data_IF_670682648650
#
_entry.id   IF_670682648650
#
_cell.length_a   1.000
_cell.length_b   1.000
_cell.length_c   1.000
_cell.angle_alpha   90.00
_cell.angle_beta   90.00
_cell.angle_gamma   90.00
#
_symmetry.space_group_name_H-M   'P 1'
#
loop_
_entity.id
_entity.type
_entity.pdbx_description
1 polymer ?
#
# COMPACT_ATOMS: atom_id res chain seq x y z
N UNK A 1 48.07 -32.39 -1.38
CA UNK A 1 48.10 -31.01 -2.13
C UNK A 1 46.93 -31.00 -2.95
N UNK A 2 46.07 -30.57 -2.45
CA UNK A 2 44.31 -30.40 -3.23
C UNK A 2 44.17 -29.05 -3.72
N UNK A 3 44.56 -28.65 -4.94
CA UNK A 3 44.35 -27.11 -5.15
C UNK A 3 42.68 -27.39 -5.89
N UNK A 4 41.59 -26.74 -5.56
CA UNK A 4 40.48 -27.33 -6.20
C UNK A 4 40.16 -25.53 -6.73
N UNK A 5 39.98 -26.11 -8.23
CA UNK A 5 39.59 -24.54 -9.10
C UNK A 5 38.12 -24.52 -8.76
N UNK A 6 37.65 -23.23 -8.29
CA UNK A 6 36.21 -23.11 -8.04
C UNK A 6 35.62 -22.76 -9.61
N UNK A 7 34.50 -23.31 -9.87
CA UNK A 7 33.75 -22.90 -10.68
C UNK A 7 32.68 -21.83 -10.14
N UNK A 8 33.03 -20.93 -10.48
CA UNK A 8 32.07 -19.55 -10.13
C UNK A 8 30.28 -19.77 -10.58
N UNK A 9 29.49 -19.74 -9.97
CA UNK A 9 27.97 -19.81 -10.37
C UNK A 9 27.46 -18.30 -10.88
N UNK A 10 28.30 -17.43 -11.88
CA UNK A 10 27.64 -16.73 -12.01
C UNK A 10 26.94 -16.37 -13.93
N UNK A 11 25.47 -16.69 -13.11
CA UNK A 11 24.57 -16.93 -14.23
C UNK A 11 22.89 -16.61 -13.94
N UNK A 12 23.11 -14.89 -13.20
CA UNK A 12 22.11 -14.29 -13.27
C UNK A 12 21.05 -14.18 -14.58
N UNK A 13 20.30 -15.07 -15.23
CA UNK A 13 19.26 -15.10 -16.29
C UNK A 13 19.04 -13.99 -15.40
N UNK A 14 19.52 -12.92 -16.76
CA UNK A 14 18.48 -11.78 -17.29
C UNK A 14 17.22 -11.92 -17.89
N UNK A 15 16.25 -12.17 -17.26
CA UNK A 15 14.41 -12.88 -17.68
C UNK A 15 14.45 -11.61 -18.63
N UNK A 16 14.57 -11.88 -20.13
CA UNK A 16 13.40 -10.92 -21.00
C UNK A 16 12.05 -10.92 -20.38
N UNK A 17 11.81 -9.87 -20.00
CA UNK A 17 10.65 -9.64 -19.79
C UNK A 17 9.40 -10.01 -21.22
N UNK A 18 8.80 -10.74 -20.84
CA UNK A 18 7.64 -10.84 -21.73
C UNK A 18 6.29 -10.11 -22.34
N UNK A 19 6.03 -9.87 -23.66
CA UNK A 19 5.67 -8.47 -24.41
C UNK A 19 4.13 -8.66 -23.88
N UNK A 20 3.80 -9.82 -22.41
CA UNK A 20 2.16 -9.42 -22.16
C UNK A 20 2.16 -9.16 -20.68
N UNK A 21 3.12 -8.86 -19.89
CA UNK A 21 3.29 -8.89 -18.46
C UNK A 21 2.63 -8.03 -18.27
N UNK A 22 1.57 -7.86 -17.33
CA UNK A 22 0.96 -6.79 -16.59
C UNK A 22 1.60 -5.64 -15.50
N UNK A 23 2.18 -5.01 -15.75
CA UNK A 23 2.96 -3.60 -15.63
C UNK A 23 2.38 -2.26 -14.43
N UNK A 24 2.73 -2.67 -13.32
CA UNK A 24 2.01 -1.73 -12.06
C UNK A 24 3.14 -0.30 -12.23
N UNK A 25 2.25 0.68 -11.60
CA UNK A 25 2.89 2.39 -11.00
C UNK A 25 2.22 2.36 -9.53
N UNK A 26 3.10 1.95 -8.58
CA UNK A 26 2.76 2.27 -7.52
C UNK A 26 2.97 3.90 -7.38
N UNK A 27 2.19 4.30 -6.34
CA UNK A 27 2.16 5.64 -5.39
C UNK A 27 3.30 5.38 -4.06
N UNK A 28 4.19 4.88 -4.35
CA UNK A 28 5.24 4.41 -3.18
C UNK A 28 6.64 4.20 -3.62
N UNK A 29 7.56 4.94 -3.56
CA UNK A 29 9.05 5.02 -3.72
C UNK A 29 8.96 3.54 -3.62
N UNK A 30 9.95 2.72 -4.63
CA UNK A 30 11.09 1.73 -4.59
C UNK A 30 11.91 2.16 -3.65
N UNK A 31 12.94 3.15 -3.33
CA UNK A 31 13.64 3.54 -1.81
C UNK A 31 13.00 3.42 -0.57
N UNK A 32 11.45 4.04 -0.28
CA UNK A 32 10.94 3.53 0.41
C UNK A 32 10.55 2.00 0.65
N UNK A 33 10.12 1.11 0.43
CA UNK A 33 10.00 -0.28 0.11
C UNK A 33 11.51 -0.81 0.30
N UNK A 34 12.39 -0.60 -0.28
CA UNK A 34 14.03 -0.79 0.05
C UNK A 34 14.43 -0.28 1.60
N UNK A 35 13.70 0.34 2.24
CA UNK A 35 14.33 1.26 3.60
C UNK A 35 13.44 0.59 4.56
N UNK A 36 12.03 0.30 4.03
CA UNK A 36 11.18 -0.72 4.89
C UNK A 36 12.04 -1.92 5.40
N UNK A 37 12.26 -3.07 4.41
CA UNK A 37 12.82 -4.14 4.22
C UNK A 37 14.30 -4.29 4.46
N UNK A 38 14.92 -3.37 4.70
CA UNK A 38 16.65 -3.25 5.29
C UNK A 38 16.36 -2.85 6.49
N UNK A 39 15.22 -2.15 7.63
CA UNK A 39 14.86 -2.30 8.81
C UNK A 39 14.51 -3.37 9.42
N UNK A 40 13.88 -3.66 8.54
CA UNK A 40 13.02 -5.35 9.13
C UNK A 40 14.06 -6.65 9.01
N UNK A 41 14.96 -6.62 8.11
CA UNK A 41 16.10 -7.58 8.04
C UNK A 41 17.08 -6.94 9.06
N UNK A 42 17.25 -6.15 9.79
CA UNK A 42 18.39 -5.33 10.71
C UNK A 42 17.86 -6.35 11.95
N UNK A 43 16.49 -6.15 12.31
CA UNK A 43 15.64 -6.48 13.53
C UNK A 43 15.22 -7.57 13.07
N UNK A 44 15.06 -8.53 12.27
CA UNK A 44 14.75 -10.16 12.23
C UNK A 44 15.79 -11.12 12.96
N UNK A 45 15.22 -11.92 13.86
CA UNK A 45 15.39 -13.25 14.73
C UNK A 45 16.60 -14.20 13.47
N UNK A 46 15.75 -14.01 12.34
CA UNK A 46 16.12 -15.04 11.30
C UNK A 46 16.98 -14.46 10.25
N UNK A 47 18.35 -14.73 10.59
CA UNK A 47 19.87 -14.19 9.92
C UNK A 47 19.64 -14.53 8.45
N UNK A 48 18.99 -15.49 8.07
CA UNK A 48 19.08 -16.58 7.27
C UNK A 48 18.23 -15.83 5.95
N UNK A 49 16.65 -15.41 6.55
CA UNK A 49 15.83 -14.85 5.57
C UNK A 49 16.17 -13.23 5.29
N UNK A 50 16.46 -13.04 6.71
CA UNK A 50 17.22 -11.20 6.67
C UNK A 50 18.31 -11.47 5.33
N UNK A 51 19.49 -12.57 5.44
CA UNK A 51 20.30 -12.12 4.12
C UNK A 51 20.06 -12.08 3.30
N UNK A 52 19.02 -13.11 2.44
CA UNK A 52 18.59 -13.72 1.37
C UNK A 52 17.59 -12.40 0.79
N UNK A 53 16.80 -11.56 1.87
CA UNK A 53 15.88 -10.27 1.90
C UNK A 53 16.85 -9.15 1.34
N UNK A 54 18.07 -9.34 1.68
CA UNK A 54 18.86 -7.91 1.95
C UNK A 54 19.68 -8.16 0.74
N UNK A 55 20.06 -9.33 0.28
CA UNK A 55 20.86 -9.23 -1.06
C UNK A 55 19.78 -9.05 -2.10
N UNK A 56 18.21 -9.45 -2.32
CA UNK A 56 17.65 -9.15 -3.17
C UNK A 56 16.88 -7.78 -3.38
N UNK A 57 17.20 -7.43 -2.33
CA UNK A 57 16.21 -5.77 -2.22
C UNK A 57 17.29 -4.69 -2.09
N UNK A 58 18.33 -5.01 -1.99
CA UNK A 58 19.68 -4.13 -2.22
C UNK A 58 19.76 -3.63 -3.28
N UNK A 59 19.36 -2.02 -3.79
CA UNK A 59 19.57 -1.40 -4.70
C UNK A 59 18.77 -1.48 -5.68
N UNK A 60 17.12 -1.61 -5.14
CA UNK A 60 16.26 -1.92 -5.51
C UNK A 60 15.91 -0.10 -6.01
N UNK A 61 15.93 0.61 -4.94
CA UNK A 61 15.50 2.11 -5.70
C UNK A 61 16.04 2.61 -6.71
N UNK A 62 17.44 2.16 -6.96
CA UNK A 62 18.50 2.57 -8.08
C UNK A 62 18.01 1.80 -9.31
N UNK A 63 17.59 0.78 -9.47
CA UNK A 63 16.86 -0.20 -10.05
C UNK A 63 15.75 0.30 -10.82
N UNK A 64 14.80 0.89 -10.19
CA UNK A 64 13.28 1.13 -10.41
C UNK A 64 13.04 2.82 -10.58
N UNK A 65 14.51 4.07 -11.16
CA UNK A 65 14.85 4.94 -10.79
C UNK A 65 14.06 5.81 -11.75
N UNK A 66 13.27 7.04 -12.34
CA UNK A 66 12.28 7.68 -12.42
C UNK A 66 13.06 8.19 -14.31
N UNK A 67 14.84 7.93 -14.50
CA UNK A 67 15.15 7.70 -15.94
C UNK A 67 15.26 6.45 -16.59
N UNK A 68 14.91 5.31 -16.10
CA UNK A 68 14.48 4.45 -16.37
C UNK A 68 13.28 3.88 -17.19
N UNK A 69 12.50 4.20 -18.75
CA UNK A 69 11.50 3.90 -18.79
C UNK A 69 10.52 3.02 -18.17
N UNK A 70 11.16 2.13 -17.58
CA UNK A 70 10.58 0.57 -17.42
C UNK A 70 10.19 0.96 -15.65
N UNK A 71 9.62 1.68 -14.79
CA UNK A 71 9.70 2.03 -13.78
C UNK A 71 8.74 1.24 -13.23
N UNK A 72 8.10 -0.05 -13.38
CA UNK A 72 6.92 -0.80 -13.96
C UNK A 72 7.43 -1.81 -12.99
N UNK A 73 5.88 -2.33 -12.06
CA UNK A 73 6.67 -3.50 -11.61
C UNK A 73 5.14 -4.63 -11.73
N UNK A 74 6.10 -5.96 -11.98
CA UNK A 74 4.90 -7.09 -12.60
C UNK A 74 4.38 -7.23 -11.42
N UNK A 75 3.26 -8.09 -11.31
CA UNK A 75 2.47 -8.61 -10.66
C UNK A 75 3.25 -9.30 -9.47
N UNK A 76 4.53 -9.97 -10.06
CA UNK A 76 5.20 -11.02 -9.85
C UNK A 76 6.22 -10.55 -8.19
N UNK A 77 6.64 -9.24 -8.58
CA UNK A 77 7.29 -8.57 -8.24
C UNK A 77 6.90 -7.82 -6.82
N UNK A 78 5.24 -7.48 -6.77
CA UNK A 78 4.35 -6.80 -6.07
C UNK A 78 4.25 -8.31 -4.82
N UNK A 79 3.42 -9.12 -5.39
CA UNK A 79 3.56 -10.25 -4.54
C UNK A 79 4.75 -10.81 -3.71
N UNK A 80 6.16 -10.68 -4.58
CA UNK A 80 7.46 -10.72 -3.51
C UNK A 80 7.58 -10.28 -2.42
N UNK A 81 7.26 -9.23 -2.76
CA UNK A 81 7.32 -7.54 -1.99
C UNK A 81 6.32 -7.97 -0.88
N UNK A 82 5.17 -8.42 -0.71
CA UNK A 82 3.99 -8.73 0.00
C UNK A 82 4.68 -9.82 1.01
N UNK A 83 5.20 -10.59 0.31
CA UNK A 83 5.97 -11.93 1.28
C UNK A 83 7.11 -11.47 2.04
N UNK A 84 7.65 -10.72 1.52
CA UNK A 84 9.10 -10.55 1.92
C UNK A 84 8.72 -9.75 3.32
N UNK A 85 7.86 -8.85 3.13
CA UNK A 85 7.75 -7.43 4.50
C UNK A 85 7.07 -8.60 5.47
N UNK A 86 5.73 -9.65 5.19
CA UNK A 86 5.15 -10.44 5.70
C UNK A 86 5.98 -11.12 6.88
N UNK A 87 7.08 -11.97 5.79
CA UNK A 87 7.89 -13.01 6.50
C UNK A 87 8.86 -12.52 7.49
N UNK A 88 9.73 -10.98 7.26
CA UNK A 88 10.41 -10.30 7.97
C UNK A 88 9.58 -9.74 9.10
N UNK A 89 8.42 -9.48 8.64
CA UNK A 89 7.76 -8.87 10.18
C UNK A 89 7.78 -9.50 11.14
N UNK A 90 7.30 -10.85 10.46
CA UNK A 90 6.97 -12.27 11.16
C UNK A 90 8.07 -12.65 12.21
N UNK A 91 9.16 -12.26 11.86
CA UNK A 91 10.80 -12.94 12.41
C UNK A 91 11.16 -11.64 13.06
N UNK A 92 10.48 -10.93 13.28
CA UNK A 92 10.77 -9.50 14.38
C UNK A 92 10.19 -9.81 15.75
N UNK A 93 11.09 -9.75 16.87
CA UNK A 93 10.44 -10.39 18.36
C UNK A 93 9.25 -9.26 19.15
N UNK A 94 9.43 -7.96 18.53
CA UNK A 94 9.27 -6.80 19.10
C UNK A 94 8.92 -5.36 18.49
N UNK A 95 8.92 -5.54 17.61
CA UNK A 95 8.83 -4.07 16.19
C UNK A 95 8.16 -3.21 16.51
N UNK A 96 8.70 -2.24 16.95
CA UNK A 96 7.87 -0.73 16.99
C UNK A 96 6.61 -0.66 16.29
N UNK A 97 5.37 -0.31 17.45
CA UNK A 97 3.89 0.15 16.35
C UNK A 97 4.36 1.00 14.88
N UNK A 98 5.26 1.87 14.95
CA UNK A 98 5.55 2.84 13.89
C UNK A 98 5.47 2.00 12.60
N UNK A 99 6.58 1.03 12.95
CA UNK A 99 7.21 -0.02 12.02
C UNK A 99 6.22 -0.92 11.29
N UNK A 100 5.61 -1.82 12.32
CA UNK A 100 4.20 -2.26 11.88
C UNK A 100 2.76 -1.87 11.37
N UNK A 101 2.40 -0.47 11.77
CA UNK A 101 1.58 0.11 10.95
C UNK A 101 2.43 0.66 9.27
N UNK A 102 3.70 1.22 9.33
CA UNK A 102 4.11 1.12 7.84
C UNK A 102 4.22 -0.10 6.54
N UNK A 103 4.58 -1.42 7.51
CA UNK A 103 4.67 -2.81 6.61
C UNK A 103 2.96 -2.89 6.31
N UNK A 104 1.86 -2.88 7.01
CA UNK A 104 0.62 -3.11 6.67
C UNK A 104 0.15 -2.21 5.51
N UNK A 105 0.79 -0.68 5.76
CA UNK A 105 0.30 0.04 4.85
C UNK A 105 1.03 -0.03 3.80
N UNK A 106 1.95 -0.53 3.67
CA UNK A 106 3.22 -1.07 2.04
C UNK A 106 2.11 -2.03 1.73
N UNK A 107 1.85 -2.79 2.23
CA UNK A 107 1.56 -3.99 2.06
C UNK A 107 -0.22 -4.03 1.72
N UNK A 108 -1.08 -2.66 1.86
CA UNK A 108 -2.38 -2.56 1.44
C UNK A 108 -2.14 -1.37 0.49
N UNK A 109 -1.33 -0.79 0.22
CA UNK A 109 -1.17 0.03 -1.36
C UNK A 109 -0.79 -0.94 -1.83
N UNK A 110 -0.35 -2.06 -2.10
CA UNK A 110 0.41 -2.97 -2.94
C UNK A 110 -1.12 -3.65 -3.57
N UNK A 111 -1.72 -4.53 -2.42
CA UNK A 111 -2.76 -4.75 -2.76
C UNK A 111 -4.37 -4.16 -3.72
N UNK A 112 -3.89 -2.88 -2.83
CA UNK A 112 -4.69 -1.77 -3.77
C UNK A 112 -4.59 -1.48 -4.93
N UNK A 113 -3.61 -1.55 -5.52
CA UNK A 113 -2.71 -1.60 -6.98
C UNK A 113 -3.25 -2.88 -7.86
N UNK A 114 -2.60 -4.20 -7.11
CA UNK A 114 -3.63 -5.45 -7.67
C UNK A 114 -4.41 -5.52 -7.79
N UNK A 115 -5.74 -4.59 -6.88
CA UNK A 115 -7.18 -4.57 -7.27
C UNK A 115 -7.69 -5.29 -6.38
N UNK A 116 -6.66 -5.93 -5.14
CA UNK A 116 -7.67 -6.87 -4.90
C UNK A 116 -7.99 -6.24 -3.04
N UNK A 117 -9.13 -5.55 -3.33
CA UNK A 117 -9.66 -4.20 -2.52
C UNK A 117 -9.69 -4.48 -1.03
N UNK A 118 -9.99 -6.17 -1.03
CA UNK A 118 -10.73 -7.13 0.21
C UNK A 118 -9.40 -6.91 1.03
N UNK A 119 -8.40 -7.13 0.77
CA UNK A 119 -6.96 -7.80 1.25
C UNK A 119 -6.20 -6.38 1.39
N UNK A 120 -6.91 -5.25 0.61
CA UNK A 120 -6.26 -3.70 0.74
C UNK A 120 -7.12 -3.13 2.33
N UNK A 121 -8.27 -3.80 2.25
CA UNK A 121 -8.89 -3.30 3.45
C UNK A 121 -9.06 -3.32 4.67
N UNK A 122 -8.29 -5.38 4.45
CA UNK A 122 -7.42 -5.70 6.24
C UNK A 122 -6.01 -5.14 6.43
N UNK A 123 -5.31 -5.04 5.15
CA UNK A 123 -4.18 -4.66 6.11
C UNK A 123 -3.71 -3.12 6.14
N UNK A 124 -5.20 -1.95 5.38
CA UNK A 124 -4.94 -0.61 6.02
C UNK A 124 -6.21 -0.97 7.27
N UNK A 125 -6.91 -1.62 7.63
CA UNK A 125 -7.36 -1.99 8.91
C UNK A 125 -6.02 -2.40 10.18
N UNK A 126 -5.48 -3.38 9.73
CA UNK A 126 -4.23 -3.83 10.53
C UNK A 126 -3.66 -2.32 10.80
N UNK A 127 -3.07 -1.65 9.80
CA UNK A 127 -2.56 -0.64 10.27
C UNK A 127 -3.18 0.29 11.05
N UNK A 128 -4.21 0.87 10.68
CA UNK A 128 -5.33 1.83 11.42
C UNK A 128 -5.30 1.38 13.00
N UNK A 129 -5.73 -0.01 13.44
CA UNK A 129 -5.65 -0.62 14.41
C UNK A 129 -4.36 -0.34 15.78
N UNK A 130 -2.95 -0.08 15.11
CA UNK A 130 -1.79 0.29 15.55
C UNK A 130 -1.28 1.33 15.85
N UNK A 131 -1.90 2.12 14.72
CA UNK A 131 -2.05 3.77 15.13
C UNK A 131 -3.09 4.21 15.78
N UNK A 132 -3.99 3.61 15.98
CA UNK A 132 -4.82 3.85 17.20
C UNK A 132 -4.28 3.94 18.57
N UNK A 133 -3.58 2.58 18.44
CA UNK A 133 -3.06 2.37 19.68
C UNK A 133 -1.51 3.01 20.20
N UNK A 134 -0.98 3.86 19.56
CA UNK A 134 0.01 4.29 19.72
C UNK A 134 -0.03 5.69 19.97
N UNK A 135 0.57 6.31 21.12
CA UNK A 135 0.45 7.67 21.29
C UNK A 135 1.35 9.11 20.04
N UNK A 136 2.15 8.27 19.52
CA UNK A 136 3.57 8.43 18.93
C UNK A 136 3.12 8.79 17.35
N UNK A 137 1.97 8.34 16.81
CA UNK A 137 1.73 8.48 16.00
C UNK A 137 0.74 9.70 14.87
N UNK A 138 1.50 10.70 14.22
CA UNK A 138 0.81 11.80 13.74
C UNK A 138 -0.25 11.69 13.15
N UNK A 139 -1.65 12.84 13.65
CA UNK A 139 -2.61 12.34 13.06
C UNK A 139 -2.47 12.19 11.84
N UNK A 140 -1.44 13.53 10.94
CA UNK A 140 -1.89 13.39 9.31
C UNK A 140 -1.23 11.68 8.96
N UNK A 141 -0.37 10.73 9.94
CA UNK A 141 -0.05 9.39 9.36
C UNK A 141 -1.02 9.27 9.16
N UNK A 142 -2.38 9.05 10.23
CA UNK A 142 -3.24 8.55 10.68
C UNK A 142 -4.44 8.87 9.49
N UNK A 143 -4.63 10.18 8.97
CA UNK A 143 -5.64 10.43 7.90
C UNK A 143 -5.35 10.11 6.65
N UNK A 144 -3.81 9.71 6.18
CA UNK A 144 -3.51 8.79 5.26
C UNK A 144 -3.90 7.68 4.92
N UNK A 145 -3.81 7.09 6.17
CA UNK A 145 -4.31 5.59 6.18
C UNK A 145 -6.41 5.39 5.83
N UNK A 146 -6.33 6.59 6.97
CA UNK A 146 -8.40 6.35 6.82
C UNK A 146 -8.14 6.98 4.94
N UNK A 147 -8.08 7.53 4.64
CA UNK A 147 -7.92 8.07 3.41
C UNK A 147 -8.01 6.81 2.23
N UNK A 148 -6.35 6.37 2.43
CA UNK A 148 -6.52 4.77 1.78
C UNK A 148 -7.57 3.77 2.35
N UNK A 149 -7.81 3.28 2.97
CA UNK A 149 -8.83 2.60 3.21
C UNK A 149 -10.62 2.72 2.91
N UNK A 150 -10.77 4.21 3.03
CA UNK A 150 -11.92 4.83 2.32
C UNK A 150 -12.05 4.69 0.99
N UNK A 151 -11.14 4.42 0.23
CA UNK A 151 -10.85 4.00 -1.38
C UNK A 151 -10.89 2.85 -1.38
N UNK A 152 -10.60 2.21 -0.62
CA UNK A 152 -11.06 0.51 -0.89
C UNK A 152 -11.94 0.30 -0.51
N UNK A 153 -12.82 1.01 0.70
CA UNK A 153 -14.40 0.72 1.15
C UNK A 153 -15.09 1.00 0.09
N UNK A 154 -15.17 2.14 -1.06
CA UNK A 154 -15.39 2.96 -2.31
C UNK A 154 -15.40 2.19 -3.34
N UNK A 155 -14.39 1.04 -3.86
CA UNK A 155 -14.57 0.47 -4.51
C UNK A 155 -15.00 -0.84 -4.23
N UNK A 156 -15.23 -1.21 -3.35
CA UNK A 156 -16.09 -2.44 -2.95
C UNK A 156 -17.64 -1.99 -2.55
N UNK A 157 -17.85 -0.86 -3.35
CA UNK A 157 -19.20 -0.14 -2.94
C UNK A 157 -19.84 0.17 -1.94
N UNK A 158 -19.05 0.45 -1.00
CA UNK A 158 -19.05 0.43 0.27
C UNK A 158 -18.91 2.17 0.84
N UNK A 159 -20.23 2.76 0.42
CA UNK A 159 -19.51 4.55 -0.08
C UNK A 159 -19.57 4.59 1.28
N UNK A 160 -20.93 4.52 1.74
CA UNK A 160 -21.04 5.23 3.40
C UNK A 160 -20.20 4.79 4.23
N UNK A 161 -19.51 4.13 4.21
CA UNK A 161 -17.79 3.93 5.38
C UNK A 161 -16.89 4.70 4.49
N UNK A 162 -16.48 5.05 3.61
CA UNK A 162 -15.93 5.51 2.82
C UNK A 162 -15.89 6.99 2.80
N UNK A 163 -17.47 7.92 2.71
CA UNK A 163 -17.63 9.14 3.52
C UNK A 163 -16.98 9.48 4.87
N UNK A 164 -18.06 8.57 5.60
CA UNK A 164 -17.50 8.49 7.25
C UNK A 164 -15.88 8.66 7.44
N UNK A 165 -14.89 7.64 7.07
CA UNK A 165 -13.78 7.92 7.05
C UNK A 165 -13.00 9.15 6.19
N UNK A 166 -13.23 9.13 5.21
CA UNK A 166 -13.09 10.88 4.94
C UNK A 166 -13.13 11.83 5.73
N UNK A 167 -14.47 12.03 6.30
CA UNK A 167 -14.69 12.85 7.00
C UNK A 167 -13.81 13.14 8.18
N UNK A 168 -13.62 11.68 8.72
CA UNK A 168 -12.62 11.27 9.78
C UNK A 168 -11.48 12.00 9.56
N UNK A 169 -10.67 11.66 7.75
CA UNK A 169 -9.09 11.67 7.82
C UNK A 169 -9.04 13.12 7.14
N UNK A 170 -10.41 14.19 7.08
CA UNK A 170 -10.37 15.66 6.75
C UNK A 170 -9.43 16.19 7.97
N UNK A 171 -10.51 15.65 9.50
CA UNK A 171 -10.17 16.32 10.87
C UNK A 171 -9.16 15.84 11.36
N UNK A 172 -8.32 14.66 10.81
CA UNK A 172 -7.19 14.25 11.30
C UNK A 172 -6.28 15.29 10.73
N UNK A 173 -6.35 15.56 9.45
CA UNK A 173 -5.39 16.41 8.61
C UNK A 173 -5.42 17.93 9.21
N UNK A 174 -6.19 18.16 9.58
CA UNK A 174 -6.40 19.24 10.44
C UNK A 174 -5.56 19.56 11.89
N UNK A 175 -6.13 18.37 12.72
CA UNK A 175 -5.28 18.62 13.85
C UNK A 175 -3.76 18.34 13.54
N UNK A 176 -3.71 17.56 12.36
CA UNK A 176 -2.38 17.66 12.15
C UNK A 176 -1.40 19.05 11.77
N UNK A 177 -2.27 20.22 11.40
CA UNK A 177 -1.80 21.72 11.39
C UNK A 177 -1.55 21.72 9.55
N UNK A 178 -2.23 20.46 8.88
CA UNK A 178 -2.13 20.62 7.56
C UNK A 178 -3.05 21.86 7.15
N UNK A 179 -2.86 22.51 6.02
CA UNK A 179 -3.39 23.70 5.22
C UNK A 179 -4.80 22.88 4.86
N UNK A 180 -5.92 24.23 4.13
CA UNK A 180 -6.82 23.49 3.85
C UNK A 180 -6.90 23.04 1.70
N UNK A 181 -5.51 23.58 1.57
CA UNK A 181 -5.24 23.68 0.20
C UNK A 181 -3.77 22.54 0.55
N UNK A 182 -3.67 21.80 1.25
CA UNK A 182 -2.36 21.02 1.42
C UNK A 182 -2.89 19.37 0.51
N UNK A 183 -2.07 19.23 -0.83
CA UNK A 183 -2.52 18.67 -1.36
C UNK A 183 -3.20 16.94 -1.04
N UNK A 184 -2.37 16.47 -0.10
CA UNK A 184 -3.34 15.40 1.06
C UNK A 184 -5.02 15.80 1.41
N UNK A 185 -5.30 16.91 1.98
CA UNK A 185 -6.44 17.28 2.25
C UNK A 185 -7.02 17.62 1.13
N UNK A 186 -6.91 18.15 -0.19
CA UNK A 186 -7.31 18.41 -1.29
C UNK A 186 -7.72 16.70 -1.66
N UNK A 187 -6.87 16.21 -2.12
CA UNK A 187 -7.16 14.85 -2.01
C UNK A 187 -8.53 13.84 -1.46
N UNK A 188 -8.39 14.30 -0.22
CA UNK A 188 -9.52 13.53 0.37
C UNK A 188 -11.10 14.51 0.44
N UNK A 189 -10.89 15.94 0.44
CA UNK A 189 -12.11 16.07 -0.19
C UNK A 189 -12.80 15.72 -1.23
N UNK A 190 -11.79 15.57 -2.43
CA UNK A 190 -12.24 15.51 -3.96
C UNK A 190 -12.69 13.98 -3.85
N UNK A 191 -12.32 13.06 -3.23
CA UNK A 191 -12.42 11.99 -2.79
C UNK A 191 -14.28 11.77 -2.44
N UNK A 192 -13.91 12.51 -1.09
CA UNK A 192 -15.56 12.69 -0.76
C UNK A 192 -16.56 13.75 -1.59
N UNK A 193 -16.08 14.15 -1.93
CA UNK A 193 -17.20 15.00 -3.06
C UNK A 193 -17.75 13.87 -4.10
N UNK A 194 -16.70 13.20 -4.83
CA UNK A 194 -16.95 12.07 -5.33
C UNK A 194 -17.97 10.57 -4.91
N UNK A 195 -17.87 10.54 -3.55
CA UNK A 195 -18.73 9.39 -3.46
C UNK A 195 -20.61 10.16 -3.05
N UNK A 196 -20.23 11.78 -2.30
CA UNK A 196 -21.33 12.08 -2.47
C UNK A 196 -21.92 11.88 -3.88
N UNK A 197 -21.80 12.53 -5.15
CA UNK A 197 -22.29 12.44 -6.19
C UNK A 197 -22.50 11.19 -6.65
N UNK A 198 -21.64 9.99 -6.33
CA UNK A 198 -22.62 8.88 -6.41
C UNK A 198 -23.65 8.28 -5.79
N UNK A 199 -23.45 8.79 -4.76
CA UNK A 199 -24.84 8.66 -3.80
C UNK A 199 -25.97 9.22 -4.09
N UNK A 200 -25.79 10.36 -4.32
CA UNK A 200 -26.99 11.23 -5.38
C UNK A 200 -27.50 10.35 -6.46
N UNK A 201 -26.21 9.90 -7.28
CA UNK A 201 -26.82 9.62 -8.64
C UNK A 201 -27.57 7.97 -8.22
N UNK A 202 -26.88 7.31 -7.42
CA UNK A 202 -27.94 6.15 -7.02
C UNK A 202 -29.45 6.20 -6.48
N UNK A 203 -29.25 7.61 -5.42
CA UNK A 203 -30.75 7.33 -5.23
C UNK A 203 -31.80 7.91 -6.02
N UNK A 204 -31.21 9.12 -7.11
CA UNK A 204 -32.01 9.16 -8.30
C UNK A 204 -32.41 7.95 -9.31
N UNK A 205 -31.12 7.01 -9.14
CA UNK A 205 -31.73 5.66 -10.33
C UNK A 205 -32.82 4.79 -9.53
N UNK A 206 -32.57 4.98 -8.07
CA UNK A 206 -33.65 3.92 -7.49
C UNK A 206 -34.90 4.52 -7.48
N UNK A 207 -35.36 6.10 -7.69
CA UNK A 207 -36.58 7.08 -7.52
C UNK A 207 -37.12 6.53 -8.58
N UNK A 208 -36.44 6.72 -9.87
CA UNK A 208 -36.72 7.08 -11.43
C UNK A 208 -37.37 5.18 -11.79
N UNK A 209 -36.42 4.07 -11.38
CA UNK A 209 -37.00 2.73 -11.13
C UNK A 209 -38.22 2.46 -10.53
N UNK A 210 -38.56 3.04 -9.87
CA UNK A 210 -39.72 3.19 -8.81
C UNK A 210 -40.92 3.38 -9.31
N UNK A 211 -40.78 4.28 -10.16
CA UNK A 211 -41.62 5.32 -10.65
C UNK A 211 -42.50 4.69 -11.92
N UNK A 212 -41.32 3.76 -12.49
CA UNK A 212 -41.69 3.09 -14.21
C UNK A 212 -42.32 1.84 -13.03
N UNK A 213 -41.96 1.51 -12.21
CA UNK A 213 -42.54 0.17 -11.72
C UNK A 213 -43.95 0.13 -11.28
N UNK A 214 -44.36 1.17 -10.58
CA UNK A 214 -45.63 1.54 -10.12
C UNK A 214 -46.35 2.27 -11.26
N UNK A 215 -46.16 2.39 -12.44
CA UNK A 215 -47.06 3.01 -13.39
C UNK A 215 -47.58 1.39 -14.94
N UNK A 216 -47.34 0.26 -14.21
CA UNK A 216 -47.43 -0.71 -14.85
C UNK A 216 -48.62 -1.46 -13.78
#
# INVERSE_FOLDING_TARGET
MLNRSTSNPSTRRIRRRSSNERTYKLDLDANHIESLIRWLCEESSDDFLAKAYRQRYQGLGERQQPHNQNNTWTQEDLCDVISAIQALLSSVTNPPSSMVAEAHSTIGIIHQRLNQDARATQSFMQALWVQASSDDVSPITIGMTKTRLALAYGRKGESQKAISLLEKAIQDFREGGLSEEHELVTRAKEALHAFHLAETARRNRSNSRRISQGAA
#
